data_IF_586040001199
#
_entry.id   IF_586040001199
#
_cell.length_a   1.000
_cell.length_b   1.000
_cell.length_c   1.000
_cell.angle_alpha   90.00
_cell.angle_beta   90.00
_cell.angle_gamma   90.00
#
_symmetry.space_group_name_H-M   'P 1'
#
loop_
_entity.id
_entity.type
_entity.pdbx_description
1 polymer ?
#
# COMPACT_ATOMS: atom_id res chain seq x y z
N UNK A 1 16.00 -8.39 3.67
CA UNK A 1 14.89 -7.32 4.37
C UNK A 1 13.35 -7.32 4.06
N UNK A 2 12.88 -6.84 4.64
CA UNK A 2 11.25 -6.63 4.61
C UNK A 2 10.88 -5.57 3.80
N UNK A 3 10.39 -5.84 2.91
CA UNK A 3 9.23 -4.39 2.66
C UNK A 3 8.27 -3.50 3.20
N UNK A 4 8.14 -2.61 2.30
CA UNK A 4 6.77 -1.79 3.08
C UNK A 4 5.89 -1.48 1.83
N UNK A 5 4.95 -2.10 1.53
CA UNK A 5 3.68 -1.91 0.87
C UNK A 5 3.26 -0.67 0.81
N UNK A 6 3.62 0.12 0.01
CA UNK A 6 2.95 1.86 0.49
C UNK A 6 1.68 2.09 -0.51
N UNK A 7 0.36 2.52 0.18
CA UNK A 7 -0.90 2.50 0.25
C UNK A 7 -0.82 3.79 -0.81
N UNK A 8 -1.70 4.29 -1.58
CA UNK A 8 -2.06 5.10 -2.11
C UNK A 8 -2.28 6.54 -1.64
N UNK A 9 -2.99 6.32 -0.51
CA UNK A 9 -3.15 7.66 0.08
C UNK A 9 -1.64 8.17 0.69
N UNK A 10 -0.91 7.43 1.08
CA UNK A 10 0.58 7.67 1.34
C UNK A 10 1.22 8.07 -0.15
N UNK A 11 1.03 7.79 -0.89
CA UNK A 11 1.30 8.68 -2.17
C UNK A 11 0.85 9.95 -2.48
N UNK A 12 -0.06 9.74 -2.31
CA UNK A 12 -1.11 11.54 -2.19
C UNK A 12 -0.33 12.52 -1.22
N UNK A 13 -0.47 12.45 -0.09
CA UNK A 13 0.49 13.08 0.99
C UNK A 13 1.67 13.40 0.24
N UNK A 14 2.42 12.64 -0.15
CA UNK A 14 4.30 12.63 -0.29
C UNK A 14 3.82 13.93 -2.02
N UNK A 15 2.92 13.94 -2.71
CA UNK A 15 3.36 14.40 -3.67
C UNK A 15 2.23 15.92 -3.54
N UNK A 16 1.45 16.26 -2.42
CA UNK A 16 1.19 17.34 -1.96
C UNK A 16 1.91 17.97 -1.00
N UNK A 17 2.77 17.15 0.04
CA UNK A 17 3.33 17.71 1.01
C UNK A 17 4.69 17.59 1.45
N UNK A 18 5.53 16.39 0.40
CA UNK A 18 6.51 15.62 0.47
C UNK A 18 6.81 14.58 1.89
N UNK A 19 6.66 13.48 1.67
CA UNK A 19 6.95 12.82 2.78
C UNK A 19 8.30 12.10 2.97
N UNK A 20 9.15 12.57 4.32
CA UNK A 20 10.41 12.05 4.58
C UNK A 20 10.37 10.56 4.75
N UNK A 21 9.65 10.38 5.49
CA UNK A 21 9.53 9.20 5.92
C UNK A 21 9.21 7.69 4.61
N UNK A 22 8.79 8.63 3.64
CA UNK A 22 8.59 7.45 2.33
C UNK A 22 9.94 7.62 1.58
N UNK A 23 10.28 9.04 1.40
CA UNK A 23 12.02 9.02 0.83
C UNK A 23 13.02 8.16 1.50
N UNK A 24 12.72 8.27 2.61
CA UNK A 24 13.55 7.08 3.86
C UNK A 24 13.67 5.87 3.05
N UNK A 25 12.34 5.29 3.06
CA UNK A 25 12.18 3.66 2.24
C UNK A 25 12.12 3.67 1.16
N UNK A 26 11.90 4.68 0.13
CA UNK A 26 12.67 4.62 -0.85
C UNK A 26 14.06 4.92 -1.27
N UNK A 27 15.22 5.30 -0.43
CA UNK A 27 16.35 5.62 -0.24
C UNK A 27 16.92 3.88 0.31
N UNK A 28 16.19 3.42 0.96
CA UNK A 28 16.33 2.00 1.41
C UNK A 28 16.06 0.94 0.29
N UNK A 29 15.64 1.34 -0.65
CA UNK A 29 14.96 -0.05 -1.52
C UNK A 29 13.82 -0.71 -0.81
N UNK A 30 13.14 -0.48 0.19
CA UNK A 30 12.28 -1.01 0.96
C UNK A 30 10.92 -0.72 0.46
N UNK A 31 10.36 0.32 -0.30
CA UNK A 31 9.33 0.35 -0.56
C UNK A 31 8.80 0.09 -1.59
N UNK A 32 7.70 -0.99 -1.37
CA UNK A 32 7.23 -1.72 -2.33
C UNK A 32 6.01 -1.13 -3.05
N UNK A 33 5.23 -1.65 -4.45
CA UNK A 33 4.06 -1.35 -5.21
C UNK A 33 3.28 -2.40 -5.27
N UNK A 34 2.18 -2.02 -5.89
CA UNK A 34 1.09 -2.78 -6.33
C UNK A 34 0.30 -2.21 -7.74
N UNK A 35 0.47 -3.15 -8.80
CA UNK A 35 -0.71 -2.31 -9.65
C UNK A 35 -2.16 -1.71 -9.37
N UNK A 36 -2.68 -2.01 -8.26
CA UNK A 36 -3.85 -1.27 -7.69
C UNK A 36 -3.40 -0.01 -6.97
N UNK A 37 -2.26 0.17 -6.86
CA UNK A 37 -1.55 1.44 -6.28
C UNK A 37 -1.67 2.39 -7.29
N UNK A 38 -0.39 1.60 -8.23
CA UNK A 38 -0.61 2.57 -9.56
C UNK A 38 -1.69 2.88 -10.24
N UNK A 39 -2.72 2.50 -10.33
CA UNK A 39 -3.66 2.08 -11.07
C UNK A 39 -4.79 3.45 -10.25
N UNK A 40 -5.03 3.36 -8.98
CA UNK A 40 -5.20 4.57 -8.32
C UNK A 40 -5.00 5.83 -8.72
N UNK A 41 -3.47 5.64 -8.33
CA UNK A 41 -2.73 7.08 -8.90
C UNK A 41 -3.29 7.16 -9.86
N UNK A 42 -3.28 6.73 -11.14
CA UNK A 42 -3.61 7.16 -12.58
C UNK A 42 -4.85 7.55 -12.75
N UNK A 43 -6.09 7.16 -12.00
CA UNK A 43 -7.73 7.49 -12.10
C UNK A 43 -7.19 9.24 -11.15
N UNK A 44 -6.09 9.25 -11.02
CA UNK A 44 -6.25 11.15 -10.35
C UNK A 44 -5.19 11.87 -10.94
N UNK A 45 -4.64 12.77 -10.46
CA UNK A 45 -3.70 13.95 -11.04
C UNK A 45 -2.11 13.99 -10.24
N UNK A 46 -1.39 12.52 -10.74
CA UNK A 46 -0.14 12.53 -10.47
C UNK A 46 0.40 13.91 -10.99
N UNK A 47 1.78 14.07 -10.25
CA UNK A 47 2.74 15.19 -10.67
C UNK A 47 2.80 15.15 -11.86
N UNK A 48 3.30 16.07 -13.02
CA UNK A 48 3.52 16.60 -14.18
C UNK A 48 5.10 15.87 -14.27
N UNK A 49 5.44 15.23 -15.48
CA UNK A 49 4.80 14.59 -16.54
C UNK A 49 4.42 13.42 -16.17
N UNK A 50 3.11 13.00 -16.16
CA UNK A 50 2.15 12.27 -15.40
C UNK A 50 2.74 10.45 -16.30
N UNK A 51 2.78 10.52 -17.60
CA UNK A 51 3.83 9.07 -17.78
C UNK A 51 4.87 9.11 -17.37
N UNK A 52 5.97 9.73 -16.48
CA UNK A 52 7.07 9.74 -16.35
C UNK A 52 7.06 9.31 -14.39
N UNK A 53 5.99 10.12 -14.16
CA UNK A 53 5.64 9.84 -12.47
C UNK A 53 4.99 7.91 -12.50
N UNK A 54 4.24 7.58 -13.18
CA UNK A 54 3.41 6.61 -13.15
C UNK A 54 4.48 5.08 -13.62
N UNK A 55 5.45 5.66 -14.44
CA UNK A 55 6.64 4.89 -15.54
C UNK A 55 7.20 4.56 -13.99
N UNK A 56 8.38 5.67 -13.23
CA UNK A 56 8.74 5.37 -12.38
C UNK A 56 8.34 4.50 -11.09
N UNK A 57 6.40 4.58 -10.65
CA UNK A 57 6.26 3.70 -9.72
C UNK A 57 6.36 2.60 -10.27
N UNK A 58 6.22 2.44 -11.58
CA UNK A 58 6.17 0.70 -12.08
C UNK A 58 7.36 0.37 -12.45
N UNK A 59 8.64 1.12 -12.00
CA UNK A 59 10.05 0.49 -11.71
C UNK A 59 10.24 -0.19 -9.79
N UNK A 60 8.98 0.23 -9.14
CA UNK A 60 9.68 0.08 -7.85
C UNK A 60 9.30 -1.41 -7.68
N UNK A 61 9.84 -2.44 -6.52
CA UNK A 61 9.49 -3.63 -6.20
C UNK A 61 7.88 -4.20 -6.00
N UNK A 62 8.03 -4.74 -6.62
CA UNK A 62 6.13 -5.69 -6.15
C UNK A 62 6.06 -6.07 -4.97
N UNK A 63 4.97 -6.13 -4.49
CA UNK A 63 4.71 -7.30 -3.35
C UNK A 63 3.92 -8.15 -4.40
N UNK A 64 3.66 -9.60 -3.61
CA UNK A 64 2.53 -10.77 -4.06
C UNK A 64 1.73 -10.04 -4.24
N UNK A 65 1.28 -10.01 -5.68
CA UNK A 65 -0.12 -9.58 -5.98
C UNK A 65 -1.17 -11.05 -5.43
N UNK A 66 -2.07 -10.31 -4.52
CA UNK A 66 -3.32 -11.08 -4.46
C UNK A 66 -4.67 -11.34 -5.60
N UNK A 67 -5.30 -12.53 -5.47
CA UNK A 67 -5.81 -12.46 -6.88
C UNK A 67 -7.09 -11.75 -5.86
N UNK A 68 -8.31 -11.28 -7.12
CA UNK A 68 -9.94 -11.12 -6.30
C UNK A 68 -10.34 -11.99 -5.58
N UNK A 69 -10.42 -13.68 -5.99
CA UNK A 69 -10.76 -14.33 -5.15
C UNK A 69 -10.08 -15.03 -3.61
N UNK A 70 -8.78 -14.56 -4.07
CA UNK A 70 -8.20 -14.48 -2.68
C UNK A 70 -8.47 -13.67 -1.90
N UNK A 71 -8.43 -12.46 -2.16
CA UNK A 71 -9.19 -10.97 -1.23
C UNK A 71 -10.69 -11.39 -0.80
N UNK A 72 -11.51 -11.71 -1.60
CA UNK A 72 -12.89 -12.14 -1.57
C UNK A 72 -12.38 -13.77 -0.23
N UNK A 73 -12.02 -14.87 -0.39
CA UNK A 73 -11.70 -16.07 0.60
C UNK A 73 -11.33 -14.87 1.80
N UNK A 74 -10.06 -13.81 2.00
CA UNK A 74 -9.62 -13.69 3.15
C UNK A 74 -11.19 -12.49 4.19
N UNK A 75 -11.66 -12.04 3.06
CA UNK A 75 -12.96 -10.77 4.09
C UNK A 75 -13.29 -11.87 4.38
N UNK A 76 -13.91 -13.44 3.81
CA UNK A 76 -15.31 -13.96 4.48
C UNK A 76 -14.36 -15.38 5.67
N UNK A 77 -13.43 -15.55 5.22
CA UNK A 77 -13.06 -16.03 6.60
C UNK A 77 -12.75 -15.33 7.55
N UNK A 78 -12.28 -14.37 7.65
CA UNK A 78 -11.74 -13.18 8.53
C UNK A 78 -12.78 -12.20 9.36
N UNK A 79 -14.07 -12.56 8.45
CA UNK A 79 -15.25 -11.37 8.95
C UNK A 79 -14.94 -9.90 8.88
N UNK A 80 -13.89 -9.75 7.92
CA UNK A 80 -13.49 -8.24 7.68
C UNK A 80 -14.47 -7.31 6.75
N UNK A 81 -15.61 -8.20 6.70
CA UNK A 81 -16.87 -7.10 5.79
C UNK A 81 -17.33 -5.84 7.12
N UNK A 82 -18.38 -4.93 6.26
CA UNK A 82 -18.21 -3.90 7.11
C UNK A 82 -17.39 -3.02 8.34
N UNK A 83 -15.99 -3.06 7.73
CA UNK A 83 -15.28 -2.31 8.92
C UNK A 83 -14.83 -0.81 8.00
N UNK A 84 -15.30 -0.56 6.81
CA UNK A 84 -15.28 0.47 5.47
C UNK A 84 -14.03 0.43 5.70
N UNK A 85 -13.67 -0.95 4.81
CA UNK A 85 -12.54 -0.88 3.59
C UNK A 85 -12.72 -1.00 2.19
N UNK A 86 -12.74 -0.69 1.57
CA UNK A 86 -13.07 -0.99 0.03
C UNK A 86 -12.10 -2.41 0.04
N UNK A 87 -12.71 -3.02 -1.01
CA UNK A 87 -11.94 -4.43 -2.06
C UNK A 87 -10.70 -3.68 -2.38
N UNK A 88 -10.15 -2.35 -3.06
CA UNK A 88 -8.81 -1.98 -3.32
C UNK A 88 -7.98 -2.43 -1.57
N UNK A 89 -8.49 -1.80 -0.67
CA UNK A 89 -8.01 -2.04 0.50
C UNK A 89 -7.55 -3.59 0.90
N UNK A 90 -8.62 -4.07 0.53
CA UNK A 90 -8.36 -5.32 1.18
C UNK A 90 -7.59 -6.44 0.32
N UNK A 91 -7.98 -6.07 -1.18
CA UNK A 91 -6.24 -6.52 -2.07
C UNK A 91 -5.01 -6.37 -1.69
N UNK A 92 -4.63 -4.97 -1.24
CA UNK A 92 -3.50 -4.75 -0.42
C UNK A 92 -2.91 -5.37 0.72
N UNK A 93 -4.02 -5.64 1.40
CA UNK A 93 -4.13 -5.78 2.77
C UNK A 93 -3.33 -7.59 2.34
N UNK A 94 -4.15 -8.34 1.71
CA UNK A 94 -3.93 -9.73 1.17
C UNK A 94 -2.86 -9.57 0.90
N UNK A 95 -2.32 -9.22 -0.08
CA UNK A 95 -1.30 -9.11 -0.97
C UNK A 95 0.39 -9.05 0.01
N UNK A 96 -0.04 -7.79 0.95
CA UNK A 96 0.65 -7.78 2.21
C UNK A 96 1.19 -9.27 2.68
N UNK A 97 0.00 -9.61 3.53
CA UNK A 97 -0.14 -11.25 3.81
C UNK A 97 0.50 -11.99 3.28
N UNK A 98 0.34 -12.18 1.68
CA UNK A 98 1.20 -13.02 0.72
C UNK A 98 2.49 -12.66 0.83
N UNK A 99 3.16 -11.34 1.22
CA UNK A 99 3.94 -11.02 1.03
C UNK A 99 5.31 -11.53 2.05
N UNK A 100 6.01 -12.68 2.23
CA UNK A 100 6.84 -13.04 3.54
C UNK A 100 7.37 -11.55 3.69
N UNK A 101 7.34 -11.41 5.33
CA UNK A 101 8.23 -10.06 6.31
C UNK A 101 7.52 -8.36 5.79
N UNK A 102 6.41 -8.48 4.89
CA UNK A 102 5.89 -7.08 4.49
C UNK A 102 5.12 -6.47 5.33
N UNK A 103 5.23 -5.47 5.68
CA UNK A 103 4.10 -4.58 6.33
C UNK A 103 3.50 -3.69 5.36
N UNK A 104 2.42 -3.12 5.62
CA UNK A 104 1.49 -2.21 4.95
C UNK A 104 1.26 -1.12 5.52
N UNK A 105 2.09 0.00 5.02
CA UNK A 105 1.59 1.64 4.80
C UNK A 105 0.60 2.13 4.64
N UNK A 106 0.06 2.81 4.98
CA UNK A 106 -1.55 3.87 4.47
C UNK A 106 -1.64 4.84 5.73
N UNK A 107 -1.89 5.85 5.09
CA UNK A 107 -2.73 6.62 6.72
C UNK A 107 -4.59 6.56 6.40
N UNK A 108 -5.27 5.86 5.59
CA UNK A 108 -6.43 5.45 6.12
C UNK A 108 -6.49 4.92 7.02
N UNK A 109 -7.02 5.82 8.22
CA UNK A 109 -7.24 5.26 9.91
C UNK A 109 -7.73 3.23 10.42
N UNK A 110 -8.75 3.36 9.41
CA UNK A 110 -9.32 1.99 9.14
C UNK A 110 -8.74 1.16 8.44
N UNK A 111 -8.23 1.02 7.09
CA UNK A 111 -7.06 -0.18 6.67
C UNK A 111 -5.64 -0.25 7.81
N UNK A 112 -5.49 0.88 8.87
CA UNK A 112 -4.37 0.68 9.71
C UNK A 112 -4.70 0.14 10.93
N UNK A 113 -5.91 0.08 10.94
CA UNK A 113 -6.27 -0.84 12.41
C UNK A 113 -6.46 -2.13 11.68
N UNK A 114 -6.96 -2.43 10.69
CA UNK A 114 -6.62 -3.88 9.87
C UNK A 114 -5.07 -4.34 10.13
N UNK A 115 -4.47 -3.64 9.50
CA UNK A 115 -3.13 -4.08 9.11
C UNK A 115 -2.86 -4.02 10.52
N UNK A 116 -2.98 -3.53 11.56
CA UNK A 116 -2.27 -3.76 12.57
C UNK A 116 -2.53 -4.92 13.35
N UNK A 117 -4.32 -5.34 13.16
CA UNK A 117 -4.86 -6.53 13.64
C UNK A 117 -3.89 -7.53 13.30
N UNK A 118 -3.70 -7.94 11.64
CA UNK A 118 -2.81 -9.15 11.86
C UNK A 118 -1.60 -8.90 11.51
N UNK A 119 -1.00 -8.01 12.26
CA UNK A 119 0.41 -7.92 12.64
C UNK A 119 1.71 -7.02 11.54
N UNK A 120 0.87 -6.63 10.76
CA UNK A 120 1.57 -6.10 9.32
C UNK A 120 1.52 -4.61 8.97
N UNK A 121 0.99 -3.81 10.22
CA UNK A 121 1.46 -2.33 10.08
C UNK A 121 2.73 -1.81 10.04
N UNK A 122 2.75 -1.20 8.82
CA UNK A 122 3.85 -0.21 8.69
C UNK A 122 3.85 0.87 9.68
N UNK A 123 4.66 1.18 11.11
CA UNK A 123 4.80 2.24 11.65
C UNK A 123 6.10 2.73 11.41
N UNK A 124 5.75 4.63 11.26
CA UNK A 124 6.78 5.60 11.29
C UNK A 124 7.31 5.83 12.93
N UNK A 125 8.75 6.09 13.10
CA UNK A 125 8.87 6.38 14.39
C UNK A 125 8.27 7.95 14.50
N UNK A 126 8.60 7.92 15.33
CA UNK A 126 8.11 9.38 15.59
C UNK A 126 9.56 10.35 16.42
N UNK A 127 9.39 11.35 15.26
CA UNK A 127 10.42 12.36 15.53
C UNK A 127 11.11 13.21 16.92
#
# INVERSE_FOLDING_TARGET
MSGVLVDTSVWIDHFRNRNEALENLLGLDLALTHPMVIGEIACGTPPAPRAQTLGDLGLLPMSQHASLSEAMEFIERESTYGTGCGLIDMVLLTSTLLTPGAKLWTLDKRLAELAERYGVAHRVAPH
#
